data_IF_355565729101
#
_entry.id   IF_355565729101
#
_cell.length_a   1.000
_cell.length_b   1.000
_cell.length_c   1.000
_cell.angle_alpha   90.00
_cell.angle_beta   90.00
_cell.angle_gamma   90.00
#
_symmetry.space_group_name_H-M   'P 1'
#
loop_
_entity.id
_entity.type
_entity.pdbx_description
1 polymer ?
#
# COMPACT_ATOMS: atom_id res chain seq x y z
N UNK A 1 -10.57 22.22 -28.34
CA UNK A 1 -11.20 22.34 -26.99
C UNK A 1 -10.67 21.17 -26.10
N UNK A 2 -9.76 21.63 -24.82
CA UNK A 2 -9.02 21.02 -24.19
C UNK A 2 -9.75 19.77 -23.49
N UNK A 3 -9.78 18.60 -23.61
CA UNK A 3 -10.56 17.73 -22.66
C UNK A 3 -10.37 18.29 -21.16
N UNK A 4 -11.64 18.46 -20.24
CA UNK A 4 -11.84 18.60 -18.51
C UNK A 4 -11.62 17.21 -18.04
N UNK A 5 -10.86 17.28 -17.08
CA UNK A 5 -10.51 16.25 -16.06
C UNK A 5 -10.22 16.53 -14.50
N UNK A 6 -10.69 15.12 -14.02
CA UNK A 6 -10.46 15.23 -12.52
C UNK A 6 -9.91 14.06 -12.26
N UNK A 7 -9.11 14.34 -10.72
CA UNK A 7 -8.40 12.91 -10.24
C UNK A 7 -8.51 12.74 -8.30
N UNK A 8 -7.80 12.13 -7.69
CA UNK A 8 -7.77 11.98 -6.09
C UNK A 8 -5.98 11.75 -6.59
N UNK A 9 -5.34 12.47 -5.32
CA UNK A 9 -4.22 12.25 -4.69
C UNK A 9 -4.34 10.79 -3.80
N UNK A 10 -3.91 10.00 -3.43
CA UNK A 10 -4.29 9.13 -2.15
C UNK A 10 -3.00 8.00 -2.56
N UNK A 11 -2.32 8.14 -1.51
CA UNK A 11 -0.77 7.08 -1.34
C UNK A 11 -1.55 6.04 -1.14
N UNK A 12 -0.85 4.37 -1.71
CA UNK A 12 -0.80 3.11 -1.57
C UNK A 12 -0.86 3.09 0.18
N UNK A 13 0.03 4.00 0.78
CA UNK A 13 0.07 3.53 2.02
C UNK A 13 -1.05 3.65 2.59
N UNK A 14 -2.10 4.52 2.49
CA UNK A 14 -3.41 5.10 3.11
C UNK A 14 -5.02 4.61 2.54
N UNK A 15 -4.47 3.27 1.68
CA UNK A 15 -5.91 2.53 1.03
C UNK A 15 -5.91 1.75 2.57
N UNK A 16 -7.05 1.38 2.75
CA UNK A 16 -7.31 0.32 3.90
C UNK A 16 -6.53 -1.27 3.86
N UNK A 17 -6.22 -1.71 4.92
CA UNK A 17 -5.58 -3.07 5.07
C UNK A 17 -5.46 -3.53 6.52
N UNK A 18 -5.64 -4.90 6.06
CA UNK A 18 -5.38 -6.01 7.49
C UNK A 18 -3.99 -5.66 7.82
N UNK A 19 -2.81 -5.61 6.97
CA UNK A 19 -1.51 -5.83 6.86
C UNK A 19 -0.67 -4.70 7.34
N UNK A 20 -0.90 -3.96 8.59
CA UNK A 20 -0.48 -2.33 8.85
C UNK A 20 -0.57 -1.66 7.92
N UNK A 21 -0.58 -1.73 7.06
CA UNK A 21 -0.70 -0.67 5.38
C UNK A 21 -1.37 -1.06 4.69
N UNK A 22 -1.36 -0.39 3.55
CA UNK A 22 -2.21 -0.68 2.53
C UNK A 22 -1.52 -1.19 1.03
N UNK A 23 -2.23 -2.04 0.41
CA UNK A 23 -0.89 -2.74 -0.25
C UNK A 23 -1.97 -2.51 -1.72
N UNK A 24 -0.58 -3.17 -2.55
CA UNK A 24 -1.18 -3.71 -4.39
C UNK A 24 -1.93 -5.01 -4.47
N UNK A 25 -3.04 -4.87 -3.14
CA UNK A 25 -3.97 -6.31 -3.45
C UNK A 25 -5.95 -5.54 -3.37
N UNK A 26 -6.68 -6.57 -2.92
CA UNK A 26 -7.82 -6.03 -3.57
C UNK A 26 -8.48 -4.31 -3.17
N UNK A 27 -7.90 -4.17 -2.14
CA UNK A 27 -8.39 -2.56 -1.63
C UNK A 27 -7.65 -1.61 -2.85
N UNK A 28 -6.57 -2.08 -3.44
CA UNK A 28 -6.02 -0.91 -4.65
C UNK A 28 -6.96 -1.14 -5.75
N UNK A 29 -7.43 -2.63 -5.98
CA UNK A 29 -8.56 -2.59 -7.30
C UNK A 29 -9.93 -1.81 -6.95
N UNK A 30 -9.94 -2.07 -5.61
CA UNK A 30 -11.50 -1.53 -5.36
C UNK A 30 -11.41 -0.25 -5.37
N UNK A 31 -10.41 0.89 -5.29
CA UNK A 31 -10.36 2.16 -4.65
C UNK A 31 -10.38 2.21 -6.60
N UNK A 32 -9.84 1.86 -7.28
CA UNK A 32 -9.81 1.76 -9.01
C UNK A 32 -11.55 2.28 -9.64
N UNK A 33 -11.87 0.64 -8.88
CA UNK A 33 -13.46 0.83 -9.34
C UNK A 33 -14.21 1.80 -8.79
N UNK A 34 -13.69 2.64 -7.31
CA UNK A 34 -14.38 3.81 -6.68
C UNK A 34 -14.20 4.89 -8.02
N UNK A 35 -12.64 5.31 -8.56
CA UNK A 35 -12.49 6.36 -8.60
C UNK A 35 -13.14 6.32 -10.43
N UNK A 36 -13.15 5.30 -11.12
CA UNK A 36 -14.10 4.58 -12.34
C UNK A 36 -15.56 4.89 -12.34
N UNK A 37 -16.62 4.56 -11.26
CA UNK A 37 -17.75 4.72 -10.72
C UNK A 37 -18.08 6.44 -10.74
N UNK A 38 -16.87 7.04 -9.93
CA UNK A 38 -17.40 8.47 -9.48
C UNK A 38 -16.32 9.33 -10.59
N UNK A 39 -16.09 8.69 -11.89
CA UNK A 39 -15.84 9.26 -13.32
C UNK A 39 -14.57 10.09 -13.30
N UNK A 40 -13.57 9.38 -12.13
CA UNK A 40 -12.21 10.32 -11.63
C UNK A 40 -11.53 9.40 -13.05
N UNK A 41 -10.37 10.07 -13.84
CA UNK A 41 -9.69 9.84 -14.51
C UNK A 41 -8.18 9.58 -14.03
N UNK A 42 -7.83 10.00 -13.52
CA UNK A 42 -6.48 10.15 -12.84
C UNK A 42 -6.73 9.76 -11.42
N UNK A 43 -5.12 8.71 -10.88
CA UNK A 43 -4.83 8.51 -9.87
C UNK A 43 -3.93 8.97 -9.71
N UNK A 44 -3.10 9.97 -8.53
CA UNK A 44 -1.90 10.68 -8.16
C UNK A 44 -1.37 9.83 -7.16
N UNK A 45 -0.08 9.41 -6.99
CA UNK A 45 0.34 9.00 -5.91
C UNK A 45 1.67 9.72 -4.91
N UNK A 46 2.14 9.53 -4.27
CA UNK A 46 3.85 9.84 -4.34
C UNK A 46 4.63 8.80 -4.60
N UNK A 47 5.90 8.85 -4.21
CA UNK A 47 7.08 7.66 -4.66
C UNK A 47 6.99 6.19 -4.01
N UNK A 48 7.08 5.68 -4.72
CA UNK A 48 6.88 4.37 -4.49
C UNK A 48 8.14 3.36 -3.90
N UNK A 49 9.09 4.16 -3.91
CA UNK A 49 10.39 3.55 -3.50
C UNK A 49 10.31 2.87 -1.95
N UNK A 50 11.39 2.24 -1.56
CA UNK A 50 11.70 2.05 -0.17
C UNK A 50 11.90 3.20 0.79
N UNK A 51 11.41 3.33 1.77
CA UNK A 51 11.34 4.59 2.62
C UNK A 51 12.37 4.49 3.75
N UNK A 52 13.18 5.47 4.19
CA UNK A 52 14.36 5.58 4.88
C UNK A 52 13.88 6.80 6.42
N UNK A 53 14.77 7.40 6.57
CA UNK A 53 14.22 8.32 7.67
C UNK A 53 13.21 9.40 7.62
N UNK A 54 12.48 8.69 8.82
CA UNK A 54 11.24 9.53 8.90
C UNK A 54 10.01 8.58 8.18
N UNK A 55 10.54 7.58 7.54
CA UNK A 55 9.19 7.15 6.66
C UNK A 55 8.91 8.13 5.92
N UNK A 56 9.54 8.95 5.14
CA UNK A 56 9.17 9.81 3.53
C UNK A 56 9.08 9.14 2.31
N UNK A 57 8.40 8.75 1.58
CA UNK A 57 8.57 8.23 0.23
C UNK A 57 9.38 9.26 -0.74
N UNK A 58 9.90 10.16 -0.09
CA UNK A 58 10.98 11.00 -0.66
C UNK A 58 12.73 11.15 -0.27
N UNK A 59 12.59 10.81 0.80
CA UNK A 59 13.90 10.22 1.67
C UNK A 59 13.82 8.06 1.28
N UNK A 60 14.82 7.94 -0.38
CA UNK A 60 15.16 6.55 -0.49
C UNK A 60 16.30 6.14 -0.26
N UNK A 61 16.65 4.97 -0.22
CA UNK A 61 18.19 4.96 -0.61
C UNK A 61 18.20 4.30 -1.58
N UNK A 62 16.68 3.92 -2.69
CA UNK A 62 16.89 3.65 -4.07
C UNK A 62 15.85 5.28 -4.76
N UNK A 63 15.77 5.04 -6.33
CA UNK A 63 15.12 5.76 -7.04
C UNK A 63 14.44 4.84 -7.89
N UNK A 64 14.76 3.53 -7.94
CA UNK A 64 13.69 2.66 -8.84
C UNK A 64 14.07 1.57 -7.93
N UNK A 65 13.81 1.06 -6.82
CA UNK A 65 13.20 0.04 -6.16
C UNK A 65 12.05 0.32 -5.96
N UNK A 66 10.62 -0.76 -6.08
CA UNK A 66 9.47 -0.74 -5.50
C UNK A 66 9.64 -1.25 -3.56
N UNK A 67 8.86 -0.04 -2.85
CA UNK A 67 8.61 -0.45 -1.21
C UNK A 67 8.24 -1.97 -1.28
N UNK A 68 8.84 -2.80 -0.55
CA UNK A 68 8.27 -4.24 -0.22
C UNK A 68 7.13 -4.33 0.74
N UNK A 69 7.03 -3.30 1.27
CA UNK A 69 6.00 -3.14 2.47
C UNK A 69 3.97 -2.90 1.40
N UNK A 70 4.26 -3.01 0.31
CA UNK A 70 3.40 -2.90 -0.58
C UNK A 70 2.65 -3.97 -1.44
N UNK A 71 3.49 -5.23 -0.85
CA UNK A 71 3.07 -6.42 -1.54
C UNK A 71 2.02 -6.77 -0.79
N UNK A 72 0.92 -7.18 -1.20
CA UNK A 72 -0.22 -7.48 -0.57
C UNK A 72 0.05 -9.22 -0.20
N UNK A 73 -0.36 -9.79 0.71
CA UNK A 73 0.14 -11.16 1.48
C UNK A 73 -1.38 -11.98 1.03
N UNK A 74 -2.18 -11.44 1.33
CA UNK A 74 -3.45 -12.09 0.55
C UNK A 74 -3.24 -12.86 -1.09
N UNK A 75 -2.56 -12.16 -1.98
CA UNK A 75 -2.11 -11.88 -3.32
C UNK A 75 -1.39 -13.24 -3.35
N UNK A 76 -0.46 -13.14 -2.33
CA UNK A 76 0.93 -14.43 -1.95
C UNK A 76 0.08 -15.96 -1.64
N UNK A 77 -0.30 -15.49 -1.00
CA UNK A 77 -1.24 -16.30 -0.39
C UNK A 77 -1.94 -17.31 -1.66
N UNK A 78 -2.73 -16.42 -2.95
CA UNK A 78 -3.80 -17.14 -3.46
C UNK A 78 -2.70 -17.78 -4.39
N UNK A 79 -1.62 -17.34 -4.53
CA UNK A 79 -0.71 -17.69 -5.35
C UNK A 79 0.38 -18.83 -5.13
N UNK A 80 0.02 -19.37 -3.67
CA UNK A 80 0.37 -20.45 -3.28
C UNK A 80 2.12 -20.03 -2.61
N UNK A 81 2.47 -18.55 -3.00
CA UNK A 81 3.74 -18.32 -2.30
C UNK A 81 3.80 -18.00 -0.85
N UNK A 82 2.57 -17.81 0.06
CA UNK A 82 2.41 -18.06 1.21
C UNK A 82 1.66 -19.04 1.55
N UNK A 83 1.33 -19.16 3.02
CA UNK A 83 0.31 -19.87 3.81
C UNK A 83 -0.34 -18.64 4.71
N UNK A 84 -1.72 -18.91 4.84
CA UNK A 84 -2.46 -18.41 6.03
C UNK A 84 -2.43 -17.97 7.45
N UNK A 85 -1.62 -19.30 7.65
CA UNK A 85 -0.97 -19.50 9.35
C UNK A 85 0.41 -18.81 9.30
N UNK A 86 1.27 -18.30 8.48
CA UNK A 86 2.44 -17.50 8.45
C UNK A 86 2.28 -16.38 8.34
N UNK A 87 1.26 -15.43 8.54
CA UNK A 87 0.65 -14.22 8.58
C UNK A 87 -0.85 -13.55 9.07
N UNK A 88 -1.30 -14.71 9.68
CA UNK A 88 -2.50 -14.44 10.57
C UNK A 88 -2.62 -13.96 11.73
N UNK A 89 -1.53 -14.19 12.66
CA UNK A 89 -1.09 -14.00 13.97
C UNK A 89 -0.05 -13.24 14.06
N UNK A 90 0.02 -12.14 13.28
CA UNK A 90 0.72 -11.15 13.14
C UNK A 90 0.02 -9.93 13.76
N UNK A 91 0.59 -9.03 14.97
CA UNK A 91 -0.07 -8.21 15.26
C UNK A 91 0.59 -7.02 14.45
N UNK A 92 -0.23 -6.47 13.29
CA UNK A 92 -0.17 -5.35 12.73
C UNK A 92 -0.28 -3.69 13.48
N UNK A 93 -1.18 -4.05 14.44
CA UNK A 93 -1.30 -2.57 15.07
C UNK A 93 -2.17 -2.77 15.65
N UNK A 94 -2.85 -1.50 17.25
CA UNK A 94 -4.49 -1.14 17.25
C UNK A 94 -4.83 0.00 16.51
N UNK A 95 -4.43 0.77 15.57
CA UNK A 95 -5.25 1.95 15.09
C UNK A 95 -5.25 1.50 13.94
N UNK A 96 -6.33 1.01 13.14
CA UNK A 96 -6.45 1.35 12.06
C UNK A 96 -6.27 2.33 10.74
N UNK A 97 -5.91 3.65 11.58
CA UNK A 97 -6.22 4.98 10.70
C UNK A 97 -4.71 5.22 10.92
N UNK A 98 -3.68 4.44 11.06
CA UNK A 98 -2.52 5.02 10.99
C UNK A 98 -0.86 3.72 11.06
N UNK A 99 -0.61 4.16 10.07
CA UNK A 99 0.77 3.17 9.49
C UNK A 99 1.65 3.10 10.98
N UNK A 100 2.02 2.22 11.24
CA UNK A 100 3.28 2.12 12.63
C UNK A 100 4.43 1.68 11.90
N UNK A 101 5.11 2.38 11.16
CA UNK A 101 6.54 2.07 10.25
C UNK A 101 7.14 1.26 11.25
N UNK A 102 7.39 1.54 12.65
CA UNK A 102 8.23 0.51 13.73
C UNK A 102 7.75 -0.89 13.35
N UNK A 103 6.59 -1.02 13.57
CA UNK A 103 6.06 -2.32 13.61
C UNK A 103 6.14 -3.45 12.22
N UNK A 104 5.77 -2.46 11.46
CA UNK A 104 6.12 -3.17 9.85
C UNK A 104 7.88 -4.11 9.76
N UNK A 105 8.14 -2.69 10.08
CA UNK A 105 9.77 -3.24 9.98
C UNK A 105 10.23 -4.34 10.71
N UNK A 106 9.35 -4.66 12.06
CA UNK A 106 9.52 -5.98 12.76
C UNK A 106 8.72 -6.71 12.24
N UNK A 107 8.16 -6.89 11.67
CA UNK A 107 6.99 -7.91 11.35
C UNK A 107 7.46 -8.20 9.34
N UNK A 108 7.70 -7.77 8.90
CA UNK A 108 7.90 -7.73 7.54
C UNK A 108 9.34 -8.09 6.83
N UNK A 109 10.39 -7.99 7.71
CA UNK A 109 11.54 -8.35 7.77
C UNK A 109 12.29 -9.58 7.95
N UNK A 110 11.84 -10.34 9.07
CA UNK A 110 12.08 -11.91 9.94
C UNK A 110 11.56 -12.57 8.75
#
# INVERSE_FOLDING_TARGET
MFLRTSGVLMHISSLPGDSGIGTFGENAYAFVDLLYESGQTYWQILPLCPTSFGDSPYQSFSTFAGNSYFIDLKTLENQGYLKADEYADINWGSDPQRVDYGLLYSQRRN
#
